data_IF_689367115040
#
_entry.id   IF_689367115040
#
_cell.length_a   1.000
_cell.length_b   1.000
_cell.length_c   1.000
_cell.angle_alpha   90.00
_cell.angle_beta   90.00
_cell.angle_gamma   90.00
#
_symmetry.space_group_name_H-M   'P 1'
#
loop_
_entity.id
_entity.type
_entity.pdbx_description
1 polymer ?
#
# COMPACT_ATOMS: atom_id res chain seq x y z
N UNK A 1 35.01 36.68 -16.54
CA UNK A 1 34.62 36.64 -14.78
C UNK A 1 33.23 35.64 -15.39
N UNK A 2 32.47 35.04 -14.59
CA UNK A 2 31.29 34.30 -14.58
C UNK A 2 30.87 34.27 -13.28
N UNK A 3 29.91 35.10 -12.82
CA UNK A 3 29.44 34.86 -11.52
C UNK A 3 29.27 33.95 -10.86
N UNK A 4 29.30 33.50 -9.78
CA UNK A 4 29.13 32.19 -9.06
C UNK A 4 27.38 32.42 -8.35
N UNK A 5 26.95 31.68 -9.31
CA UNK A 5 25.55 30.76 -8.80
C UNK A 5 25.88 30.56 -7.04
N UNK A 6 25.08 31.22 -6.34
CA UNK A 6 24.67 31.30 -4.76
C UNK A 6 24.08 29.70 -4.97
N UNK A 7 24.61 29.03 -4.25
CA UNK A 7 23.74 27.18 -3.84
C UNK A 7 22.64 27.48 -3.53
N UNK A 8 21.48 26.73 -3.69
CA UNK A 8 20.41 26.76 -3.04
C UNK A 8 20.43 26.65 -1.44
N UNK A 9 19.98 27.53 -0.58
CA UNK A 9 19.77 27.70 0.85
C UNK A 9 19.35 26.06 1.05
N UNK A 10 19.66 25.08 2.14
CA UNK A 10 18.27 24.31 2.93
C UNK A 10 17.15 24.81 3.27
N UNK A 11 16.08 24.89 2.63
CA UNK A 11 14.52 25.36 3.12
C UNK A 11 14.68 25.11 4.77
N UNK A 12 14.40 25.66 5.85
CA UNK A 12 13.82 25.60 6.67
C UNK A 12 12.82 25.28 6.92
N UNK A 13 11.94 24.42 7.68
CA UNK A 13 10.49 23.85 8.26
C UNK A 13 9.38 23.94 7.60
N UNK A 14 9.26 22.82 6.82
CA UNK A 14 7.78 22.46 6.60
C UNK A 14 6.60 21.80 7.57
N UNK A 15 7.00 23.22 8.84
CA UNK A 15 6.08 23.22 9.67
C UNK A 15 4.72 22.84 9.25
N UNK A 16 3.93 22.01 9.68
CA UNK A 16 2.50 21.01 9.20
C UNK A 16 1.71 22.45 10.14
N UNK A 17 1.45 23.78 9.71
CA UNK A 17 0.81 24.41 9.99
C UNK A 17 -0.66 24.47 10.32
N UNK A 18 -1.21 23.94 9.37
CA UNK A 18 -2.28 23.67 9.93
C UNK A 18 -3.18 22.28 10.64
N UNK A 19 -4.47 22.78 11.56
CA UNK A 19 -4.80 21.73 12.10
C UNK A 19 -5.47 20.55 11.49
N UNK A 20 -6.40 21.32 10.29
CA UNK A 20 -7.04 20.15 9.53
C UNK A 20 -6.24 19.41 9.01
N UNK A 21 -4.70 18.91 8.61
CA UNK A 21 -3.46 18.77 7.99
C UNK A 21 -3.29 17.21 9.09
N UNK A 22 -3.46 17.45 10.38
CA UNK A 22 -2.94 17.02 11.11
C UNK A 22 -4.23 15.71 11.31
N UNK A 23 -5.47 16.37 11.50
CA UNK A 23 -6.24 15.56 11.56
C UNK A 23 -6.41 14.03 11.02
N UNK A 24 -6.37 14.87 9.33
CA UNK A 24 -6.32 13.72 8.16
C UNK A 24 -5.34 13.44 7.88
N UNK A 25 -3.69 13.44 8.55
CA UNK A 25 -2.56 12.13 8.97
C UNK A 25 -3.04 11.31 9.89
N UNK A 26 -3.64 11.75 10.89
CA UNK A 26 -4.14 10.85 11.63
C UNK A 26 -5.31 9.77 11.64
N UNK A 27 -6.22 10.46 11.02
CA UNK A 27 -7.50 9.48 10.29
C UNK A 27 -6.62 8.25 8.91
N UNK A 28 -5.57 8.94 8.00
CA UNK A 28 -5.07 8.26 7.46
C UNK A 28 -3.94 6.84 7.68
N UNK A 29 -3.81 7.73 8.85
CA UNK A 29 -2.55 6.10 9.15
C UNK A 29 -3.50 5.34 10.13
N UNK A 30 -5.10 5.79 10.59
CA UNK A 30 -5.62 5.15 11.13
C UNK A 30 -6.31 3.88 10.30
N UNK A 31 -6.72 4.19 9.02
CA UNK A 31 -7.33 3.57 7.53
C UNK A 31 -6.32 2.79 7.67
N UNK A 32 -5.38 3.33 7.04
CA UNK A 32 -4.25 2.64 6.77
C UNK A 32 -3.45 1.16 7.25
N UNK A 33 -3.87 1.59 8.86
CA UNK A 33 -3.59 0.22 9.88
C UNK A 33 -4.73 -0.41 9.76
N UNK A 34 -6.13 -0.35 9.69
CA UNK A 34 -6.69 -0.62 9.77
C UNK A 34 -7.24 -1.47 8.48
N UNK A 35 -6.41 -1.42 7.70
CA UNK A 35 -6.44 -2.32 6.02
C UNK A 35 -5.43 -3.14 6.43
N UNK A 36 -4.11 -2.71 6.63
CA UNK A 36 -3.27 -3.94 6.97
C UNK A 36 -3.43 -4.98 7.69
N UNK A 37 -5.05 -5.02 9.03
CA UNK A 37 -5.06 -5.52 9.79
C UNK A 37 -6.12 -6.56 9.10
N UNK A 38 -7.29 -5.94 7.98
CA UNK A 38 -7.90 -6.94 7.18
C UNK A 38 -7.27 -7.19 6.58
N UNK A 39 -6.37 -6.87 5.74
CA UNK A 39 -5.57 -7.53 4.49
C UNK A 39 -5.10 -8.59 4.98
N UNK A 40 -4.31 -8.89 5.84
CA UNK A 40 -3.40 -9.86 6.98
C UNK A 40 -4.61 -10.80 7.15
N UNK A 41 -6.09 -10.15 7.73
CA UNK A 41 -7.07 -11.21 7.89
C UNK A 41 -7.03 -12.16 6.46
N UNK A 42 -7.70 -11.49 5.82
CA UNK A 42 -8.12 -11.79 4.32
C UNK A 42 -6.94 -13.29 3.92
N UNK A 43 -5.94 -12.65 3.85
CA UNK A 43 -4.36 -13.37 3.75
C UNK A 43 -4.45 -14.61 4.75
N UNK A 44 -4.73 -15.10 5.73
CA UNK A 44 -4.82 -15.77 6.48
C UNK A 44 -5.83 -16.61 6.53
N UNK A 45 -7.22 -16.11 6.13
CA UNK A 45 -8.57 -16.67 5.52
C UNK A 45 -8.04 -17.42 4.21
N UNK A 46 -7.46 -16.69 3.33
CA UNK A 46 -7.16 -17.48 1.82
C UNK A 46 -6.37 -18.89 2.03
N UNK A 47 -5.38 -18.81 3.01
CA UNK A 47 -4.50 -20.00 3.62
C UNK A 47 -4.94 -20.90 4.60
N UNK A 48 -6.04 -20.98 4.95
CA UNK A 48 -6.48 -21.73 5.30
C UNK A 48 -8.15 -22.18 4.81
N UNK A 49 -8.40 -22.01 3.15
CA UNK A 49 -9.06 -22.64 2.64
C UNK A 49 -8.83 -24.10 1.67
N UNK A 50 -9.58 -25.07 2.13
CA UNK A 50 -9.27 -26.37 1.75
C UNK A 50 -8.66 -26.34 0.14
N UNK A 51 -7.66 -26.91 0.05
CA UNK A 51 -7.32 -27.36 -1.44
C UNK A 51 -8.17 -27.48 -2.05
N UNK A 52 -8.22 -26.76 -3.15
CA UNK A 52 -9.15 -27.50 -4.67
C UNK A 52 -8.71 -28.83 -5.36
N UNK A 53 -9.68 -29.50 -5.35
CA UNK A 53 -9.17 -30.99 -6.00
C UNK A 53 -8.33 -30.89 -7.03
N UNK A 54 -7.92 -30.19 -8.55
CA UNK A 54 -7.92 -30.34 -9.36
C UNK A 54 -6.31 -30.03 -8.49
N UNK A 55 -5.41 -30.55 -8.73
CA UNK A 55 -3.92 -30.51 -8.84
C UNK A 55 -3.35 -28.97 -9.56
N UNK A 56 -3.98 -28.51 -10.67
CA UNK A 56 -3.72 -27.56 -11.11
C UNK A 56 -4.16 -25.87 -10.95
N UNK A 57 -5.38 -26.13 -10.13
CA UNK A 57 -6.60 -24.78 -8.88
C UNK A 57 -5.16 -24.88 -8.14
N UNK A 58 -5.22 -26.10 -7.26
CA UNK A 58 -4.09 -25.26 -6.27
C UNK A 58 -2.50 -25.16 -6.63
N UNK A 59 -1.79 -25.39 -7.77
CA UNK A 59 -0.98 -25.00 -8.10
C UNK A 59 -1.16 -23.40 -8.45
N UNK A 60 -2.35 -22.86 -9.05
CA UNK A 60 -2.61 -21.85 -9.33
C UNK A 60 -3.06 -20.73 -7.78
N UNK A 61 -3.42 -21.12 -6.83
CA UNK A 61 -3.57 -20.68 -6.08
C UNK A 61 -2.51 -20.47 -4.85
N UNK A 62 -1.90 -21.63 -5.01
CA UNK A 62 -0.60 -21.28 -4.17
C UNK A 62 0.39 -20.18 -4.82
N UNK A 63 0.25 -19.88 -5.84
CA UNK A 63 1.38 -18.78 -6.72
C UNK A 63 0.68 -17.86 -6.53
N UNK A 64 -1.02 -17.68 -6.58
CA UNK A 64 -1.49 -16.04 -6.22
C UNK A 64 -1.32 -15.86 -4.93
N UNK A 65 -1.47 -16.57 -3.99
CA UNK A 65 -1.43 -16.61 -2.28
C UNK A 65 0.26 -16.23 -2.35
N UNK A 66 1.56 -16.39 -3.16
CA UNK A 66 2.95 -16.34 -2.50
C UNK A 66 2.74 -14.72 -3.12
N UNK A 67 2.07 -14.75 -4.24
CA UNK A 67 2.54 -13.21 -5.18
C UNK A 67 1.82 -12.60 -3.94
N UNK A 68 0.81 -12.09 -3.51
CA UNK A 68 -0.21 -11.37 -2.72
C UNK A 68 0.48 -11.06 -1.25
N UNK A 69 1.24 -12.23 -0.87
CA UNK A 69 2.47 -12.20 0.48
C UNK A 69 3.30 -11.22 0.19
N UNK A 70 3.95 -11.62 -0.63
CA UNK A 70 5.08 -10.45 -1.20
C UNK A 70 4.97 -9.22 -1.88
N UNK A 71 3.61 -9.21 -1.94
CA UNK A 71 3.32 -7.62 -2.39
C UNK A 71 3.10 -7.02 -0.93
N UNK A 72 2.22 -7.63 -0.60
CA UNK A 72 1.55 -6.83 1.18
C UNK A 72 2.76 -6.78 2.02
N UNK A 73 4.08 -7.59 2.16
CA UNK A 73 5.12 -7.39 2.49
C UNK A 73 5.73 -6.53 2.26
N UNK A 74 6.07 -5.97 1.08
CA UNK A 74 6.99 -4.83 0.15
C UNK A 74 5.71 -3.45 0.88
N UNK A 75 4.58 -3.72 0.35
CA UNK A 75 3.86 -2.75 1.07
C UNK A 75 3.70 -2.23 2.47
N UNK A 76 3.59 -3.00 3.39
CA UNK A 76 4.06 -2.78 5.23
C UNK A 76 5.67 -2.66 4.96
N UNK A 77 6.36 -3.06 4.70
CA UNK A 77 7.58 -2.50 4.96
C UNK A 77 7.72 -0.75 4.53
N UNK A 78 6.86 -0.70 3.26
CA UNK A 78 7.11 1.07 3.42
C UNK A 78 6.50 1.77 4.09
N UNK A 79 5.37 1.42 4.46
CA UNK A 79 4.21 1.89 5.71
C UNK A 79 4.84 1.69 6.71
N UNK A 80 5.94 0.66 7.22
CA UNK A 80 6.65 0.86 8.44
C UNK A 80 7.72 2.24 8.51
N UNK A 81 8.71 2.54 7.39
CA UNK A 81 9.28 3.61 7.12
C UNK A 81 8.95 4.76 7.16
N UNK A 82 7.64 4.84 7.03
CA UNK A 82 6.83 6.21 6.76
C UNK A 82 6.27 5.99 8.22
N UNK A 83 5.78 5.16 8.98
CA UNK A 83 5.60 5.77 10.22
C UNK A 83 6.73 5.82 11.57
N UNK A 84 7.28 5.26 10.92
CA UNK A 84 8.75 5.48 12.00
C UNK A 84 9.66 6.96 11.56
N UNK A 85 9.79 7.19 10.66
CA UNK A 85 9.91 8.70 10.23
C UNK A 85 8.64 9.45 10.63
N UNK A 86 7.58 9.47 10.69
CA UNK A 86 6.50 10.42 11.79
C UNK A 86 6.34 10.39 13.03
N UNK A 87 6.76 8.98 13.84
CA UNK A 87 6.80 9.32 14.86
C UNK A 87 8.27 10.36 15.55
N UNK A 88 9.13 9.96 14.69
CA UNK A 88 10.27 10.11 14.84
C UNK A 88 10.26 11.95 14.73
N UNK A 89 9.45 12.91 13.74
CA UNK A 89 9.19 13.85 13.37
C UNK A 89 8.66 14.53 14.58
N UNK A 90 7.31 13.86 15.09
CA UNK A 90 6.45 14.06 16.09
C UNK A 90 7.28 14.58 17.59
N UNK A 91 8.09 12.93 17.99
CA UNK A 91 8.88 13.34 19.11
C UNK A 91 9.97 14.26 19.16
N UNK A 92 10.47 14.42 18.26
CA UNK A 92 11.61 16.01 17.87
C UNK A 92 10.65 17.29 18.13
N UNK A 93 9.06 17.42 17.87
CA UNK A 93 8.70 18.47 17.94
C UNK A 93 8.13 18.88 19.35
N UNK A 94 7.68 17.47 19.95
CA UNK A 94 7.31 17.77 21.46
C UNK A 94 8.66 17.67 22.37
N UNK A 95 9.84 17.44 22.07
CA UNK A 95 11.10 17.55 22.65
C UNK A 95 11.19 19.07 22.57
N UNK A 96 11.26 19.88 21.77
CA UNK A 96 11.70 20.87 21.11
C UNK A 96 10.32 22.14 22.13
N UNK A 97 9.29 21.84 21.68
CA UNK A 97 8.16 22.10 22.79
C UNK A 97 8.43 22.18 24.45
N UNK A 98 8.60 21.30 24.75
CA UNK A 98 9.33 20.93 26.06
C UNK A 98 10.85 21.89 26.67
N UNK A 99 11.55 21.81 25.34
CA UNK A 99 12.64 22.51 25.61
C UNK A 99 12.33 23.87 26.12
N UNK A 100 11.23 24.87 25.06
CA UNK A 100 11.61 26.04 25.11
C UNK A 100 10.57 26.44 26.00
N UNK A 101 9.62 25.09 26.85
CA UNK A 101 8.71 26.02 27.89
C UNK A 101 9.79 25.67 28.88
N UNK A 102 11.18 25.05 29.19
CA UNK A 102 11.52 24.23 30.22
C UNK A 102 12.37 26.02 30.34
N UNK A 103 13.25 26.54 29.82
CA UNK A 103 14.18 27.79 29.55
C UNK A 103 12.85 28.94 29.85
N UNK A 104 11.86 28.83 30.02
CA UNK A 104 10.74 30.15 29.92
C UNK A 104 10.45 30.00 31.76
N UNK A 105 10.51 29.03 32.26
CA UNK A 105 10.06 28.06 33.36
C UNK A 105 10.46 28.30 34.28
N UNK A 106 11.91 28.67 34.43
CA UNK A 106 12.87 28.93 35.86
C UNK A 106 12.71 30.68 36.07
N UNK A 107 11.49 30.56 36.66
CA UNK A 107 10.79 31.87 37.56
C UNK A 107 10.05 31.31 38.71
N UNK A 108 10.61 30.50 39.20
CA UNK A 108 9.37 29.73 40.48
C UNK A 108 9.94 28.93 41.23
N UNK A 109 10.75 28.56 42.01
CA UNK A 109 10.82 27.18 42.89
C UNK A 109 12.48 26.24 42.40
N UNK A 110 13.15 26.70 42.42
CA UNK A 110 14.24 25.70 42.83
C UNK A 110 14.57 25.83 44.63
N UNK A 111 14.06 25.55 44.70
CA UNK A 111 14.18 24.75 46.55
C UNK A 111 15.20 23.31 46.54
N UNK A 112 16.39 23.58 45.71
CA UNK A 112 17.39 22.45 45.52
C UNK A 112 18.67 22.79 46.04
N UNK A 113 19.22 22.62 47.38
CA UNK A 113 20.55 23.76 48.03
C UNK A 113 22.02 22.54 47.70
N UNK A 114 22.66 23.20 46.47
CA UNK A 114 23.57 22.92 46.21
C UNK A 114 24.46 24.42 46.28
N UNK A 115 25.07 24.26 47.41
CA UNK A 115 26.35 25.38 47.77
C UNK A 115 27.42 24.71 46.73
N UNK A 116 27.65 25.69 46.06
CA UNK A 116 29.07 25.76 45.30
C UNK A 116 29.84 27.03 45.57
N UNK A 117 30.80 27.29 45.96
CA UNK A 117 31.93 28.17 46.40
C UNK A 117 31.84 29.84 45.26
N UNK A 118 32.20 30.57 45.36
CA UNK A 118 32.74 31.78 44.43
C UNK A 118 33.68 31.48 44.07
N UNK A 119 33.76 32.20 42.89
CA UNK A 119 34.68 32.76 42.22
C UNK A 119 34.49 34.13 41.27
N UNK A 120 34.20 35.19 41.83
CA UNK A 120 33.89 36.50 40.94
C UNK A 120 34.91 36.33 39.59
N UNK A 121 34.71 36.64 38.29
CA UNK A 121 35.10 37.47 37.52
C UNK A 121 34.15 37.92 36.21
N UNK A 122 34.20 39.02 35.77
CA UNK A 122 33.75 39.93 34.79
C UNK A 122 33.61 39.31 33.22
N UNK A 123 32.96 39.48 32.50
CA UNK A 123 32.97 39.28 31.31
C UNK A 123 31.40 39.49 30.47
N UNK A 124 31.00 40.31 29.68
CA UNK A 124 29.74 40.21 29.23
C UNK A 124 29.51 39.79 28.03
N UNK A 125 28.54 39.14 27.78
CA UNK A 125 28.28 38.92 26.47
C UNK A 125 26.49 39.14 26.07
N UNK A 126 26.61 39.60 24.91
CA UNK A 126 24.57 40.25 24.99
C UNK A 126 23.86 39.27 24.37
N UNK A 127 23.11 38.58 25.13
CA UNK A 127 22.18 38.29 24.80
C UNK A 127 20.81 38.83 24.19
N UNK A 128 20.75 38.24 22.82
CA UNK A 128 20.35 39.03 22.08
C UNK A 128 18.69 37.65 22.73
N UNK A 129 17.84 38.27 23.46
CA UNK A 129 16.38 38.20 23.63
C UNK A 129 15.72 38.32 22.50
N UNK A 130 15.25 37.58 22.10
CA UNK A 130 14.34 37.25 20.57
C UNK A 130 13.27 37.50 21.87
N UNK A 131 12.27 38.26 21.91
CA UNK A 131 11.23 38.14 22.89
C UNK A 131 10.18 37.52 22.26
N UNK A 132 10.16 35.97 22.62
CA UNK A 132 8.94 34.92 22.64
C UNK A 132 7.92 35.27 23.39
N UNK A 133 6.49 35.39 23.19
CA UNK A 133 5.67 35.41 23.86
C UNK A 133 5.79 34.37 25.40
N UNK A 134 5.06 34.57 26.68
CA UNK A 134 4.77 33.72 27.79
C UNK A 134 4.55 32.26 27.53
N UNK A 135 4.67 31.34 27.80
CA UNK A 135 4.18 30.01 27.57
C UNK A 135 2.99 30.05 28.55
N UNK A 136 1.64 30.19 27.50
CA UNK A 136 0.23 30.08 28.21
C UNK A 136 -0.04 28.54 28.73
N UNK A 137 -1.10 28.18 29.00
CA UNK A 137 -1.44 27.00 29.29
C UNK A 137 -2.01 26.24 28.04
N UNK A 138 -2.55 26.92 26.80
CA UNK A 138 -2.39 26.55 25.62
C UNK A 138 -1.26 25.50 25.28
N UNK A 139 -0.09 26.13 25.37
CA UNK A 139 0.91 25.19 25.16
C UNK A 139 1.07 23.58 25.58
N UNK A 140 0.56 23.86 27.10
CA UNK A 140 0.37 22.37 27.94
C UNK A 140 0.04 21.68 27.16
N UNK A 141 -1.68 22.09 27.15
CA UNK A 141 -2.30 21.54 26.79
C UNK A 141 -2.30 20.94 25.12
N UNK A 142 -1.63 21.70 24.02
CA UNK A 142 -0.83 21.30 22.78
C UNK A 142 0.00 19.83 22.92
N UNK A 143 1.03 20.06 24.04
CA UNK A 143 1.75 19.00 24.21
C UNK A 143 1.47 17.94 24.42
N UNK A 144 0.19 18.04 25.53
CA UNK A 144 -0.57 16.44 26.20
C UNK A 144 -1.12 15.92 24.73
N UNK A 145 -1.88 16.67 24.09
CA UNK A 145 -2.33 16.24 22.76
C UNK A 145 -1.38 15.56 22.34
N UNK A 146 -0.43 16.35 21.34
CA UNK A 146 0.99 15.44 21.03
C UNK A 146 1.36 14.44 21.17
N UNK A 147 1.49 14.39 22.69
CA UNK A 147 1.86 13.20 23.28
C UNK A 147 0.90 11.78 23.13
N UNK A 148 -0.32 12.22 23.50
CA UNK A 148 -1.52 11.14 22.69
C UNK A 148 -1.03 10.56 21.73
N UNK A 149 -1.42 11.56 20.73
CA UNK A 149 -0.71 10.76 19.19
C UNK A 149 0.52 10.19 19.03
N UNK A 150 1.83 10.28 19.67
CA UNK A 150 2.79 9.73 19.73
C UNK A 150 2.48 8.26 20.76
N UNK A 151 1.84 8.44 21.46
CA UNK A 151 1.44 7.11 22.10
C UNK A 151 0.52 6.07 20.90
N UNK A 152 -0.40 6.94 20.07
CA UNK A 152 -1.16 6.22 19.25
C UNK A 152 -0.16 5.81 18.21
N UNK A 153 0.75 6.58 17.48
CA UNK A 153 1.63 6.08 16.75
C UNK A 153 2.55 4.62 17.05
N UNK A 154 2.89 4.62 17.78
CA UNK A 154 3.69 3.20 18.75
C UNK A 154 2.90 2.34 18.94
N UNK A 155 1.49 2.76 19.62
CA UNK A 155 0.66 1.28 19.20
C UNK A 155 0.33 0.96 17.62
N UNK A 156 0.33 1.79 16.82
CA UNK A 156 0.01 1.54 15.38
C UNK A 156 1.25 0.62 14.64
N UNK A 157 2.29 0.96 15.07
CA UNK A 157 3.49 0.57 14.95
C UNK A 157 3.81 -0.73 15.56
N UNK A 158 3.19 -1.22 16.47
CA UNK A 158 3.36 -2.50 17.42
C UNK A 158 2.32 -3.66 16.57
N UNK A 159 0.81 -3.20 16.20
CA UNK A 159 0.36 -4.05 15.01
C UNK A 159 0.64 -3.97 13.87
N UNK A 160 1.34 -3.34 13.23
CA UNK A 160 2.35 -3.40 11.80
C UNK A 160 3.23 -4.63 12.30
N UNK A 161 4.01 -4.66 13.10
CA UNK A 161 5.23 -5.52 13.53
C UNK A 161 4.55 -6.62 13.82
N UNK A 162 3.73 -7.10 14.30
CA UNK A 162 2.47 -8.50 14.69
C UNK A 162 2.46 -8.29 13.61
N UNK A 163 1.68 -7.98 12.82
CA UNK A 163 1.60 -8.34 11.29
C UNK A 163 2.69 -8.83 10.40
N UNK A 164 3.39 -8.62 10.50
CA UNK A 164 4.62 -8.53 9.98
C UNK A 164 5.32 -10.00 10.53
N UNK A 165 5.46 -10.08 11.88
CA UNK A 165 5.72 -11.54 12.06
C UNK A 165 4.44 -12.58 11.44
N UNK A 166 3.34 -12.46 11.77
CA UNK A 166 2.03 -13.77 11.27
C UNK A 166 3.10 -13.69 9.84
N UNK A 167 2.89 -12.39 8.73
CA UNK A 167 3.32 -13.00 7.45
C UNK A 167 4.89 -13.86 7.00
N UNK A 168 5.61 -13.21 8.00
CA UNK A 168 7.23 -14.45 8.17
C UNK A 168 7.39 -15.37 8.36
N UNK A 169 5.92 -16.05 9.18
CA UNK A 169 5.30 -17.61 9.41
C UNK A 169 4.62 -17.70 8.19
N UNK A 170 3.78 -17.00 7.71
CA UNK A 170 3.46 -17.43 6.37
C UNK A 170 3.76 -17.67 5.24
N UNK A 171 5.01 -16.60 5.36
CA UNK A 171 5.80 -16.96 4.06
C UNK A 171 6.59 -18.38 4.40
N UNK A 172 7.07 -18.13 5.50
CA UNK A 172 8.06 -19.43 6.13
C UNK A 172 7.76 -21.11 5.89
N UNK A 173 6.17 -21.27 6.23
CA UNK A 173 5.84 -22.68 6.71
C UNK A 173 5.21 -22.83 4.63
N UNK A 174 5.79 -21.83 4.14
CA UNK A 174 5.68 -22.20 2.08
C UNK A 174 6.73 -23.01 1.68
N UNK A 175 7.88 -23.05 2.51
CA UNK A 175 8.83 -23.75 2.53
C UNK A 175 9.19 -24.73 1.06
N UNK A 176 9.88 -24.31 0.22
CA UNK A 176 10.38 -24.75 -0.89
C UNK A 176 9.16 -24.01 -2.24
N UNK A 177 9.48 -23.13 -2.72
CA UNK A 177 9.83 -22.90 -4.20
C UNK A 177 9.65 -21.72 -4.70
N UNK A 178 11.21 -20.86 -4.67
CA UNK A 178 11.19 -19.67 -4.75
C UNK A 178 11.99 -20.03 -5.98
N UNK A 179 12.10 -20.80 -6.90
CA UNK A 179 12.40 -20.70 -8.16
C UNK A 179 11.17 -21.21 -9.66
N UNK A 180 10.07 -20.48 -9.20
CA UNK A 180 9.56 -20.66 -10.09
C UNK A 180 7.77 -19.53 -10.63
N UNK A 181 8.62 -18.44 -9.75
CA UNK A 181 8.27 -16.85 -10.46
C UNK A 181 8.13 -16.99 -11.69
N UNK A 182 9.69 -17.20 -11.88
CA UNK A 182 10.48 -16.26 -13.31
C UNK A 182 9.44 -17.51 -14.48
N UNK A 183 9.51 -18.79 -14.22
CA UNK A 183 8.65 -19.74 -15.35
C UNK A 183 7.07 -19.51 -15.21
N UNK A 184 6.56 -18.40 -14.57
CA UNK A 184 4.84 -18.69 -14.86
C UNK A 184 4.54 -17.33 -15.43
N UNK A 185 5.30 -15.88 -15.74
CA UNK A 185 5.17 -15.13 -16.76
C UNK A 185 4.84 -15.66 -17.90
N UNK A 186 5.70 -16.80 -18.49
CA UNK A 186 4.99 -17.29 -19.74
C UNK A 186 4.02 -18.14 -19.79
N UNK A 187 3.42 -18.46 -18.63
CA UNK A 187 1.71 -19.42 -19.06
C UNK A 187 0.79 -18.10 -18.71
N UNK A 188 1.08 -16.63 -18.93
CA UNK A 188 0.15 -15.83 -19.23
C UNK A 188 0.26 -15.38 -20.40
N UNK A 189 0.37 -15.80 -21.13
CA UNK A 189 0.91 -16.05 -22.55
C UNK A 189 0.23 -16.55 -23.30
N UNK A 190 0.10 -18.41 -22.58
CA UNK A 190 -0.49 -19.47 -23.21
C UNK A 190 -1.86 -19.79 -22.88
N UNK A 191 -2.10 -18.68 -21.97
CA UNK A 191 -4.02 -18.20 -22.28
C UNK A 191 -4.39 -17.63 -22.94
N UNK A 192 -3.55 -16.50 -23.33
CA UNK A 192 -3.99 -15.40 -24.82
C UNK A 192 -3.97 -16.50 -26.06
N UNK A 193 -2.40 -17.38 -26.37
CA UNK A 193 -2.75 -18.17 -27.43
C UNK A 193 -3.76 -19.07 -27.39
N UNK A 194 -4.15 -19.64 -26.71
CA UNK A 194 -5.28 -20.39 -26.11
C UNK A 194 -6.80 -20.42 -26.42
N UNK A 195 -6.83 -18.63 -26.58
CA UNK A 195 -8.00 -17.86 -26.85
C UNK A 195 -8.34 -17.88 -28.00
N UNK A 196 -7.20 -17.53 -28.90
CA UNK A 196 -6.91 -16.88 -30.15
C UNK A 196 -7.14 -18.32 -31.48
N UNK A 197 -6.58 -19.29 -30.75
CA UNK A 197 -6.63 -20.99 -31.43
C UNK A 197 -8.09 -21.36 -31.51
N UNK A 198 -8.94 -21.24 -30.07
CA UNK A 198 -10.25 -21.17 -29.91
C UNK A 198 -11.17 -20.13 -30.85
N UNK A 199 -10.56 -19.30 -31.54
CA UNK A 199 -11.45 -18.31 -32.11
C UNK A 199 -11.16 -18.54 -33.46
N UNK A 200 -9.98 -18.87 -33.77
CA UNK A 200 -9.21 -18.91 -35.24
C UNK A 200 -10.08 -20.79 -36.19
N UNK A 201 -10.09 -21.78 -34.77
CA UNK A 201 -10.65 -22.89 -34.92
C UNK A 201 -12.09 -22.38 -35.07
N UNK A 202 -12.83 -22.14 -34.29
CA UNK A 202 -14.17 -21.49 -34.30
C UNK A 202 -14.60 -20.90 -35.81
N UNK A 203 -13.82 -19.74 -36.31
CA UNK A 203 -13.84 -19.60 -37.40
C UNK A 203 -13.75 -20.12 -38.69
N UNK A 204 -12.73 -20.98 -38.71
CA UNK A 204 -12.71 -21.89 -39.52
C UNK A 204 -13.98 -22.73 -39.75
N UNK A 205 -14.21 -23.72 -38.71
CA UNK A 205 -15.69 -24.58 -38.66
C UNK A 205 -16.90 -23.59 -39.22
N UNK A 206 -17.21 -22.28 -38.81
CA UNK A 206 -17.85 -21.40 -39.86
C UNK A 206 -18.05 -21.39 -40.93
N UNK A 207 -16.58 -21.13 -41.95
CA UNK A 207 -16.53 -21.25 -42.96
C UNK A 207 -16.88 -22.59 -43.82
N UNK A 208 -16.36 -23.44 -43.18
CA UNK A 208 -16.30 -25.06 -43.60
C UNK A 208 -18.15 -25.34 -43.58
N UNK A 209 -18.81 -24.70 -42.53
CA UNK A 209 -20.03 -25.18 -42.39
C UNK A 209 -21.00 -24.88 -43.21
N UNK A 210 -20.86 -23.38 -43.37
CA UNK A 210 -21.50 -22.39 -44.71
C UNK A 210 -21.20 -23.10 -45.94
N UNK A 211 -20.37 -23.56 -46.38
CA UNK A 211 -19.79 -23.87 -47.79
C UNK A 211 -20.70 -25.38 -47.94
N UNK A 212 -20.78 -26.38 -46.87
CA UNK A 212 -22.05 -27.33 -47.01
C UNK A 212 -23.48 -26.96 -46.92
N UNK A 213 -23.58 -26.13 -45.55
CA UNK A 213 -24.72 -25.50 -46.00
C UNK A 213 -25.65 -25.13 -47.65
N UNK A 214 -24.31 -24.33 -47.84
CA UNK A 214 -24.89 -23.97 -49.65
C UNK A 214 -24.28 -25.23 -50.10
N UNK A 215 -24.46 -26.10 -50.62
CA UNK A 215 -24.15 -27.35 -51.06
C UNK A 215 -25.64 -27.77 -50.63
N UNK A 216 -25.98 -27.72 -49.74
CA UNK A 216 -26.97 -28.77 -49.38
C UNK A 216 -28.21 -28.11 -49.76
N UNK A 217 -28.32 -26.72 -49.51
CA UNK A 217 -29.72 -26.18 -50.05
C UNK A 217 -29.53 -26.10 -51.15
N UNK A 218 -28.78 -26.02 -52.14
CA UNK A 218 -28.49 -26.08 -53.35
C UNK A 218 -29.10 -27.51 -54.32
N UNK A 219 -29.15 -28.73 -53.80
CA UNK A 219 -29.44 -29.96 -54.06
C UNK A 219 -30.53 -29.70 -53.57
N UNK A 220 -30.88 -29.35 -52.35
CA UNK A 220 -32.39 -29.40 -51.86
C UNK A 220 -33.49 -28.74 -53.19
N UNK A 221 -33.33 -27.96 -53.60
CA UNK A 221 -34.14 -27.31 -54.54
C UNK A 221 -33.98 -27.67 -55.38
N UNK A 222 -32.71 -28.16 -56.24
CA UNK A 222 -33.15 -28.64 -57.53
C UNK A 222 -34.08 -29.98 -57.52
N UNK A 223 -33.93 -30.57 -56.56
CA UNK A 223 -34.73 -31.87 -56.19
C UNK A 223 -36.26 -31.26 -56.19
N UNK A 224 -36.48 -30.28 -55.21
CA UNK A 224 -38.06 -29.27 -55.22
C UNK A 224 -38.01 -29.21 -56.66
N UNK A 225 -37.38 -28.98 -57.29
CA UNK A 225 -37.55 -28.27 -58.73
C UNK A 225 -38.27 -29.83 -60.06
N UNK A 226 -37.55 -30.59 -59.67
CA UNK A 226 -37.74 -31.84 -59.95
C UNK A 226 -39.26 -32.76 -59.73
N UNK A 227 -39.63 -32.63 -58.70
CA UNK A 227 -40.70 -32.69 -57.83
C UNK A 227 -41.91 -32.13 -58.30
N UNK A 228 -41.97 -30.75 -58.76
CA UNK A 228 -42.63 -29.82 -59.41
C UNK A 228 -42.67 -29.81 -60.54
N UNK A 229 -41.95 -30.33 -61.40
CA UNK A 229 -41.98 -30.69 -62.83
C UNK A 229 -42.85 -31.99 -62.71
N UNK A 230 -42.40 -33.18 -62.22
CA UNK A 230 -43.37 -34.31 -62.28
C UNK A 230 -44.86 -33.98 -62.01
N UNK A 231 -45.12 -33.45 -61.24
CA UNK A 231 -46.70 -33.64 -60.67
C UNK A 231 -46.89 -32.60 -61.68
N UNK A 232 -46.40 -31.21 -62.37
CA UNK A 232 -47.36 -30.17 -63.59
C UNK A 232 -47.24 -31.72 -64.66
N UNK A 233 -46.33 -32.19 -64.81
CA UNK A 233 -46.41 -33.30 -65.81
C UNK A 233 -47.84 -34.56 -65.31
N UNK A 234 -47.83 -34.95 -64.33
CA UNK A 234 -48.96 -35.38 -63.84
C UNK A 234 -50.20 -35.11 -64.13
N UNK A 235 -50.47 -33.98 -63.24
CA UNK A 235 -51.63 -33.16 -63.87
C UNK A 235 -51.68 -32.54 -65.63
N UNK A 236 -51.13 -32.29 -66.35
CA UNK A 236 -51.41 -31.93 -67.29
C UNK A 236 -51.72 -33.43 -68.13
#
# INVERSE_FOLDING_TARGET
>A
MVPAQGLPQPHPHLQLQHPEDQQQLQQLQHYTNQLAKETNRHLKELGSLPPPLSPSEQRQQKLQRERLMNDFSSALNNFQVVQRRAAEIEKESVARARAGSRVLGDGGNVTDQLVTYEDEDESGESQTQTEEPPVTEENLETIRERETNIRQLEANIKDVNQIFKDLAVMIHDQGEMIDTIEAHVESAEDHVDRGTVQLQKASYYKRKSRKRMCILTMVLSLVLIIFIIIIWQALK
#
